data_IF_183296238109
#
_entry.id   IF_183296238109
#
_cell.length_a   1.000
_cell.length_b   1.000
_cell.length_c   1.000
_cell.angle_alpha   90.00
_cell.angle_beta   90.00
_cell.angle_gamma   90.00
#
_symmetry.space_group_name_H-M   'P 1'
#
loop_
_entity.id
_entity.type
_entity.pdbx_description
1 polymer ?
#
# COMPACT_ATOMS: atom_id res chain seq x y z
N UNK A 1 12.68 -10.56 -30.37
CA UNK A 1 13.07 -10.51 -28.69
C UNK A 1 12.01 -10.04 -28.05
N UNK A 2 11.33 -11.16 -27.62
CA UNK A 2 10.60 -11.18 -26.51
C UNK A 2 10.50 -10.17 -25.51
N UNK A 3 10.28 -9.05 -25.44
CA UNK A 3 11.02 -8.34 -23.92
C UNK A 3 9.55 -8.61 -23.43
N UNK A 4 9.59 -9.49 -22.24
CA UNK A 4 8.39 -9.75 -21.26
C UNK A 4 8.59 -8.24 -20.61
N UNK A 5 6.95 -7.49 -19.92
CA UNK A 5 7.88 -6.44 -19.35
C UNK A 5 8.02 -6.86 -17.96
N UNK A 6 8.86 -6.40 -17.63
CA UNK A 6 9.49 -6.48 -16.02
C UNK A 6 8.06 -5.53 -15.16
N UNK A 7 7.75 -6.63 -14.48
CA UNK A 7 7.03 -5.91 -13.21
C UNK A 7 7.72 -5.95 -11.50
N UNK A 8 7.53 -4.78 -10.89
CA UNK A 8 8.34 -4.76 -9.41
C UNK A 8 6.88 -4.49 -8.91
N UNK A 9 6.87 -5.46 -7.72
CA UNK A 9 5.52 -5.36 -6.60
C UNK A 9 6.62 -4.21 -5.72
N UNK A 10 6.12 -2.97 -5.17
CA UNK A 10 6.37 -2.19 -4.67
C UNK A 10 5.33 -1.89 -2.98
N UNK A 11 5.98 -1.85 -1.99
CA UNK A 11 5.53 -1.36 -0.87
C UNK A 11 5.94 -0.29 0.31
N UNK A 12 4.83 0.40 0.56
CA UNK A 12 6.08 1.19 1.90
C UNK A 12 4.83 2.12 2.07
N UNK A 13 5.22 3.01 2.87
CA UNK A 13 4.29 4.13 3.76
C UNK A 13 4.43 5.40 2.73
N UNK A 14 3.33 6.09 2.51
CA UNK A 14 3.28 7.27 1.49
C UNK A 14 3.95 8.20 2.62
N UNK A 15 5.16 9.06 1.95
CA UNK A 15 5.90 10.18 2.55
C UNK A 15 4.84 11.88 1.45
N UNK A 16 5.42 11.50 0.38
CA UNK A 16 4.32 12.76 -0.28
C UNK A 16 3.63 12.17 -1.39
N UNK A 17 2.35 13.10 -2.08
CA UNK A 17 1.68 12.96 -2.91
C UNK A 17 1.68 13.68 -3.65
N UNK A 18 2.71 13.46 -5.04
CA UNK A 18 2.27 14.71 -6.24
C UNK A 18 1.43 15.28 -6.71
N UNK A 19 1.11 16.45 -7.16
CA UNK A 19 -0.27 16.94 -8.10
C UNK A 19 0.07 16.34 -9.35
N UNK A 20 -0.89 16.06 -9.84
CA UNK A 20 -0.94 15.38 -11.09
C UNK A 20 -0.58 16.78 -12.01
N UNK A 21 0.39 16.69 -13.04
CA UNK A 21 0.77 17.18 -14.12
C UNK A 21 0.95 16.58 -15.36
N UNK A 22 1.12 17.31 -16.30
CA UNK A 22 1.34 17.22 -17.71
C UNK A 22 2.29 16.03 -17.83
N UNK A 23 2.27 15.28 -18.95
CA UNK A 23 4.04 14.29 -19.06
C UNK A 23 3.38 13.56 -20.40
N UNK A 24 3.99 14.39 -21.61
CA UNK A 24 3.89 14.10 -22.73
C UNK A 24 2.33 14.23 -23.38
N UNK A 25 1.64 12.89 -23.77
CA UNK A 25 0.31 13.28 -24.32
C UNK A 25 -0.63 13.03 -23.12
N UNK A 26 -0.41 12.62 -21.52
CA UNK A 26 -0.85 12.14 -20.77
C UNK A 26 -0.51 12.63 -19.22
N UNK A 27 -1.25 12.29 -18.20
CA UNK A 27 -0.85 13.09 -17.11
C UNK A 27 0.09 11.72 -16.43
N UNK A 28 0.44 12.58 -14.94
CA UNK A 28 1.44 12.16 -14.28
C UNK A 28 1.30 12.33 -12.80
N UNK A 29 1.25 12.04 -12.01
CA UNK A 29 1.50 12.24 -10.33
C UNK A 29 2.61 11.30 -9.81
N UNK A 30 3.05 11.99 -9.20
CA UNK A 30 4.15 11.10 -8.85
C UNK A 30 3.83 10.56 -7.12
N UNK A 31 3.80 9.66 -6.44
CA UNK A 31 4.13 9.09 -5.09
C UNK A 31 5.26 8.91 -4.83
N UNK A 32 5.80 9.38 -3.37
CA UNK A 32 7.02 9.19 -2.79
C UNK A 32 6.56 8.03 -1.28
N UNK A 33 7.61 6.88 -1.71
CA UNK A 33 7.35 6.13 -0.45
C UNK A 33 8.59 6.61 0.87
N UNK A 34 8.34 6.31 2.17
CA UNK A 34 9.84 6.59 2.73
C UNK A 34 10.27 5.51 2.48
N UNK A 35 11.69 5.61 2.72
CA UNK A 35 13.01 5.10 2.27
C UNK A 35 13.66 5.77 0.90
N UNK A 36 12.32 6.53 0.35
CA UNK A 36 13.35 7.57 -0.93
C UNK A 36 12.78 6.76 -2.50
N UNK A 37 12.12 5.58 -2.70
CA UNK A 37 11.45 4.88 -3.58
C UNK A 37 10.30 5.92 -4.16
N UNK A 38 10.18 6.35 -5.39
CA UNK A 38 9.21 7.42 -6.08
C UNK A 38 8.68 6.38 -7.62
N UNK A 39 7.23 6.39 -6.84
CA UNK A 39 6.37 5.40 -7.93
C UNK A 39 5.43 6.62 -8.70
N UNK A 40 5.41 6.09 -10.23
CA UNK A 40 4.41 6.87 -11.04
C UNK A 40 3.15 6.43 -11.15
N UNK A 41 2.23 7.18 -11.04
CA UNK A 41 0.94 7.13 -11.91
C UNK A 41 1.01 7.80 -13.13
N UNK A 42 0.91 6.96 -14.21
CA UNK A 42 0.83 7.79 -15.86
C UNK A 42 -0.49 7.01 -16.19
N UNK A 43 -0.88 8.41 -16.89
CA UNK A 43 -2.30 8.01 -17.76
C UNK A 43 -3.10 8.63 -17.97
N UNK A 44 -4.50 8.91 -18.19
CA UNK A 44 -5.23 9.92 -18.54
C UNK A 44 -5.41 10.90 -17.73
N UNK A 45 -5.99 11.72 -17.56
CA UNK A 45 -5.94 12.87 -16.42
C UNK A 45 -6.88 12.30 -15.55
N UNK A 46 -8.04 11.54 -15.93
CA UNK A 46 -8.98 11.24 -14.98
C UNK A 46 -8.94 9.84 -14.14
N UNK A 47 -8.09 9.09 -15.01
CA UNK A 47 -7.19 7.96 -14.25
C UNK A 47 -6.30 8.11 -13.38
N UNK A 48 -5.71 9.16 -13.31
CA UNK A 48 -4.01 9.65 -12.57
C UNK A 48 -4.70 10.22 -11.18
N UNK A 49 -6.02 11.47 -11.24
CA UNK A 49 -6.72 11.78 -10.82
C UNK A 49 -7.53 10.99 -10.05
N UNK A 50 -8.29 9.67 -9.95
CA UNK A 50 -9.15 9.36 -9.72
C UNK A 50 -8.09 8.19 -8.83
N UNK A 51 -6.78 8.11 -9.03
CA UNK A 51 -5.86 6.40 -8.40
C UNK A 51 -5.47 7.65 -6.95
N UNK A 52 -4.69 9.02 -7.18
CA UNK A 52 -4.55 9.64 -5.92
C UNK A 52 -5.64 10.28 -5.02
N UNK A 53 -6.77 10.29 -5.87
CA UNK A 53 -7.63 11.01 -5.18
C UNK A 53 -7.94 10.63 -3.41
N UNK A 54 -7.92 9.41 -3.38
CA UNK A 54 -7.56 8.34 -2.35
C UNK A 54 -6.53 8.18 -1.63
N UNK A 55 -5.07 8.49 -1.74
CA UNK A 55 -4.04 8.74 -1.21
C UNK A 55 -3.43 9.75 -0.50
N UNK A 56 -2.93 9.33 0.89
CA UNK A 56 -2.95 10.54 1.49
C UNK A 56 -1.04 10.17 2.39
N UNK A 57 -0.67 11.31 2.69
CA UNK A 57 0.61 11.25 3.24
C UNK A 57 0.36 10.57 4.63
N UNK A 58 1.12 9.13 5.09
CA UNK A 58 1.27 8.08 6.23
C UNK A 58 0.36 6.98 6.09
N UNK A 59 -0.44 7.24 4.09
CA UNK A 59 -1.00 5.57 3.98
C UNK A 59 0.00 4.80 3.57
N UNK A 60 -0.36 3.65 3.51
CA UNK A 60 0.65 2.31 3.70
C UNK A 60 -0.34 1.90 2.03
N UNK A 61 0.83 1.87 1.24
CA UNK A 61 0.56 1.43 -0.36
C UNK A 61 1.27 0.12 -0.97
N UNK A 62 0.45 -0.50 -1.80
CA UNK A 62 1.02 -1.66 -1.95
C UNK A 62 0.32 -1.54 -3.83
N UNK A 63 1.71 -1.49 -4.70
CA UNK A 63 1.90 -0.87 -6.20
C UNK A 63 2.46 -2.44 -6.95
N UNK A 64 2.00 -2.26 -7.58
CA UNK A 64 2.81 -3.42 -9.03
C UNK A 64 3.27 -2.60 -9.86
N UNK A 65 4.13 -2.23 -9.89
CA UNK A 65 4.94 -1.40 -11.31
C UNK A 65 5.53 -1.78 -12.30
N UNK A 66 4.84 -1.18 -13.53
CA UNK A 66 5.79 -1.96 -14.94
C UNK A 66 7.09 -1.28 -14.81
N UNK A 67 8.47 -1.40 -14.45
CA UNK A 67 9.49 -0.95 -14.97
C UNK A 67 9.73 0.12 -16.61
N UNK A 68 10.71 0.63 -16.43
CA UNK A 68 10.89 1.87 -17.60
C UNK A 68 11.90 2.04 -17.23
N UNK A 69 12.66 2.43 -18.22
CA UNK A 69 13.89 3.51 -18.58
C UNK A 69 13.93 4.39 -18.39
N UNK A 70 14.21 5.22 -17.41
CA UNK A 70 14.48 6.57 -17.45
C UNK A 70 15.47 7.56 -17.26
N UNK A 71 15.49 8.66 -17.04
CA UNK A 71 16.68 9.95 -16.07
C UNK A 71 16.39 10.55 -15.56
N UNK A 72 17.33 10.57 -14.22
CA UNK A 72 17.07 11.41 -13.09
C UNK A 72 17.22 13.14 -13.80
N UNK A 73 17.04 13.93 -13.59
CA UNK A 73 16.95 15.51 -13.88
C UNK A 73 18.45 15.88 -14.26
N UNK A 74 19.37 15.26 -13.71
CA UNK A 74 20.78 15.09 -13.87
C UNK A 74 21.23 14.55 -14.92
N UNK A 75 19.93 13.53 -16.10
CA UNK A 75 20.47 12.99 -17.20
C UNK A 75 21.08 12.05 -16.69
N UNK A 76 21.20 11.07 -15.13
CA UNK A 76 21.71 9.55 -15.04
C UNK A 76 20.96 8.44 -15.36
N UNK A 77 20.97 8.19 -15.99
CA UNK A 77 19.93 6.70 -16.30
C UNK A 77 19.20 6.27 -14.63
N UNK A 78 17.99 6.25 -14.86
CA UNK A 78 17.10 5.17 -13.44
C UNK A 78 16.33 4.37 -13.58
N UNK A 79 15.85 3.78 -12.98
CA UNK A 79 14.63 2.65 -12.60
C UNK A 79 13.21 3.46 -12.91
N UNK A 80 12.44 3.66 -13.61
CA UNK A 80 11.57 4.68 -13.39
C UNK A 80 9.96 3.25 -12.85
N UNK A 81 9.34 3.05 -12.06
CA UNK A 81 8.45 2.47 -11.55
C UNK A 81 6.88 3.33 -11.69
N UNK A 82 6.29 2.64 -13.12
CA UNK A 82 4.96 3.59 -13.54
C UNK A 82 4.24 2.23 -12.48
N UNK A 83 3.01 2.71 -12.28
CA UNK A 83 1.73 2.03 -11.26
C UNK A 83 1.02 1.59 -12.86
N UNK A 84 0.85 0.45 -12.34
CA UNK A 84 -0.55 -0.12 -13.18
C UNK A 84 -1.34 -1.21 -11.99
N UNK A 85 -1.38 -1.19 -10.85
CA UNK A 85 -2.41 -1.36 -9.75
C UNK A 85 -1.69 -0.44 -8.66
N UNK A 86 -2.37 -0.12 -7.93
CA UNK A 86 -2.50 0.21 -6.78
C UNK A 86 -3.57 0.21 -5.38
N UNK A 87 -3.17 0.13 -4.05
CA UNK A 87 -4.51 -0.51 -3.21
C UNK A 87 -3.27 0.67 -2.12
N UNK A 88 -4.46 1.13 -1.59
CA UNK A 88 -4.05 1.82 0.03
C UNK A 88 -4.70 0.61 1.19
N UNK A 89 -3.16 0.17 1.52
CA UNK A 89 -3.64 -1.47 2.92
C UNK A 89 -3.71 -0.18 3.71
N UNK A 90 -4.79 -0.80 4.92
CA UNK A 90 -5.00 0.10 5.75
C UNK A 90 -4.19 -0.76 6.98
N UNK A 91 -2.85 0.03 6.86
CA UNK A 91 -1.39 -0.42 7.78
C UNK A 91 -1.89 -0.51 9.29
N UNK A 92 -3.40 -0.99 9.74
CA UNK A 92 -3.28 -0.86 11.15
C UNK A 92 -4.01 -2.68 11.05
N UNK A 93 -4.11 -3.44 10.05
CA UNK A 93 -4.48 -4.26 9.78
C UNK A 93 -3.16 -5.37 9.60
N UNK A 94 -3.10 -6.63 10.94
CA UNK A 94 -1.75 -7.09 11.11
C UNK A 94 -1.91 -8.26 10.77
N UNK A 95 -1.92 -9.01 9.85
CA UNK A 95 -2.37 -10.60 10.01
C UNK A 95 -1.74 -11.42 10.55
N UNK A 96 -2.68 -12.32 11.63
CA UNK A 96 -2.27 -13.04 12.98
C UNK A 96 -2.42 -14.47 12.39
N UNK A 97 -1.78 -14.74 12.49
CA UNK A 97 -1.75 -17.14 11.95
C UNK A 97 -2.06 -17.42 13.55
N UNK A 98 -3.04 -17.95 13.82
CA UNK A 98 -3.43 -18.62 14.87
C UNK A 98 -3.64 -19.95 14.05
N UNK A 99 -3.01 -21.64 15.43
CA UNK A 99 -3.42 -22.39 15.14
C UNK A 99 -4.60 -22.61 15.43
N UNK A 100 -4.85 -24.05 14.44
CA UNK A 100 -6.26 -23.85 14.46
C UNK A 100 -7.31 -24.39 16.06
N UNK A 101 -6.37 -24.93 16.64
CA UNK A 101 -7.33 -25.01 17.96
C UNK A 101 -7.57 -23.23 18.43
N UNK A 102 -6.69 -22.65 18.49
CA UNK A 102 -6.61 -21.17 19.15
C UNK A 102 -7.83 -20.09 18.16
N UNK A 103 -7.64 -20.63 16.50
CA UNK A 103 -8.64 -19.76 15.85
C UNK A 103 -10.38 -20.46 16.16
N UNK A 104 -10.56 -22.10 16.50
CA UNK A 104 -11.81 -22.10 16.60
C UNK A 104 -12.20 -21.90 17.86
N UNK A 105 -11.44 -21.70 18.76
CA UNK A 105 -11.51 -20.73 20.46
C UNK A 105 -11.64 -19.47 20.19
N UNK A 106 -11.47 -18.87 19.33
CA UNK A 106 -11.69 -17.12 18.81
C UNK A 106 -13.53 -17.34 18.26
N UNK A 107 -13.46 -17.92 17.44
CA UNK A 107 -14.51 -18.20 16.92
C UNK A 107 -15.79 -18.35 17.92
N UNK A 108 -15.97 -19.29 18.33
CA UNK A 108 -16.85 -19.94 19.67
C UNK A 108 -16.94 -18.73 20.52
N UNK A 109 -15.72 -18.24 21.14
CA UNK A 109 -15.84 -17.23 22.18
C UNK A 109 -16.79 -15.82 21.40
N UNK A 110 -16.34 -15.19 19.87
CA UNK A 110 -16.73 -14.68 19.17
C UNK A 110 -18.42 -14.44 19.03
N UNK A 111 -18.87 -16.13 18.87
CA UNK A 111 -20.22 -16.08 18.40
C UNK A 111 -21.08 -15.79 19.81
N UNK A 112 -20.55 -16.39 20.61
CA UNK A 112 -21.03 -16.34 22.55
C UNK A 112 -21.23 -14.71 22.63
N UNK A 113 -20.72 -13.83 22.13
CA UNK A 113 -20.57 -12.56 22.24
C UNK A 113 -21.32 -11.63 21.47
N UNK A 114 -21.66 -12.32 20.34
CA UNK A 114 -22.25 -11.23 19.75
C UNK A 114 -21.35 -10.26 18.88
N UNK A 115 -19.52 -10.48 18.61
CA UNK A 115 -19.11 -9.89 18.17
C UNK A 115 -18.25 -10.48 17.14
N UNK A 116 -17.73 -9.93 15.80
CA UNK A 116 -16.78 -10.57 15.08
C UNK A 116 -15.77 -10.46 16.09
N UNK A 117 -15.46 -12.06 15.02
CA UNK A 117 -14.01 -12.92 15.25
C UNK A 117 -12.42 -11.65 15.71
N UNK A 118 -12.06 -10.78 14.77
CA UNK A 118 -11.52 -9.33 14.63
C UNK A 118 -11.05 -8.49 15.89
N UNK A 119 -12.63 -8.37 16.11
CA UNK A 119 -13.17 -7.15 17.27
C UNK A 119 -12.85 -8.46 18.49
N UNK A 120 -13.01 -8.95 18.66
CA UNK A 120 -12.85 -9.80 20.07
C UNK A 120 -11.41 -10.22 19.91
N UNK A 121 -10.39 -10.47 18.75
CA UNK A 121 -9.04 -10.62 19.15
C UNK A 121 -9.12 -9.61 19.37
N UNK A 122 -8.67 -8.24 18.77
CA UNK A 122 -8.67 -6.63 18.98
C UNK A 122 -8.66 -6.50 20.46
N UNK A 123 -9.82 -6.79 20.56
CA UNK A 123 -9.91 -6.15 22.46
C UNK A 123 -8.80 -7.13 23.31
N UNK A 124 -8.85 -8.63 23.17
CA UNK A 124 -8.29 -9.29 24.08
C UNK A 124 -6.15 -8.98 23.76
N UNK A 125 -6.06 -8.42 22.88
CA UNK A 125 -4.42 -7.88 22.33
C UNK A 125 -4.07 -6.65 23.34
N UNK A 126 -5.12 -5.90 23.44
CA UNK A 126 -5.67 -4.09 24.00
C UNK A 126 -5.34 -4.61 25.53
N UNK A 127 -6.57 -5.27 25.85
CA UNK A 127 -6.11 -6.04 27.28
C UNK A 127 -4.45 -6.07 27.49
N UNK A 128 -4.12 -7.17 26.59
CA UNK A 128 -2.78 -7.51 27.30
C UNK A 128 -1.71 -7.00 27.37
N UNK A 129 -1.77 -5.44 26.41
CA UNK A 129 -0.67 -4.50 26.27
C UNK A 129 -0.87 -3.51 27.20
N UNK A 130 -1.78 -3.35 27.84
CA UNK A 130 -2.49 -2.68 28.83
C UNK A 130 -1.91 -3.29 30.67
N UNK A 131 -1.77 -4.13 30.46
CA UNK A 131 -1.07 -5.26 31.18
C UNK A 131 0.18 -5.04 31.38
N UNK A 132 1.34 -5.62 30.22
CA UNK A 132 2.29 -4.91 30.15
C UNK A 132 3.12 -4.15 30.00
N UNK A 133 2.18 -2.48 29.91
CA UNK A 133 2.42 -1.86 30.35
C UNK A 133 2.61 -1.04 31.63
N UNK A 134 1.53 -1.72 32.95
CA UNK A 134 1.61 -1.63 33.87
C UNK A 134 2.54 -2.21 34.95
#
# INVERSE_FOLDING_TARGET
>A
MNLRAEFEGVEGEVEVVGWPRPFGNCMRSNILLKGGTWVSVVGREETVRSTIAGIRKGDFVRARCKVHAGEDYRGRPRRELWVREIETVDARTVKISLPENAYRKVEALSERLGIPPKDYVRLAVMEKLETAAG
#
